data_IF_686138968168
#
_entry.id   IF_686138968168
#
_cell.length_a   1.000
_cell.length_b   1.000
_cell.length_c   1.000
_cell.angle_alpha   90.00
_cell.angle_beta   90.00
_cell.angle_gamma   90.00
#
_symmetry.space_group_name_H-M   'P 1'
#
loop_
_entity.id
_entity.type
_entity.pdbx_description
1 polymer ?
#
# COMPACT_ATOMS: atom_id res chain seq x y z
N UNK A 1 10.54 -11.78 70.45
CA UNK A 1 8.72 -11.57 70.01
C UNK A 1 8.85 -10.83 68.53
N UNK A 2 9.93 -9.65 68.87
CA UNK A 2 10.68 -8.51 67.99
C UNK A 2 10.23 -8.59 66.39
N UNK A 3 10.98 -9.95 66.31
CA UNK A 3 11.54 -9.92 64.66
C UNK A 3 10.43 -10.40 63.79
N UNK A 4 9.14 -11.33 64.13
CA UNK A 4 8.00 -11.82 63.19
C UNK A 4 6.99 -10.53 62.81
N UNK A 5 7.03 -9.36 63.51
CA UNK A 5 6.30 -8.51 62.97
C UNK A 5 7.20 -7.56 61.96
N UNK A 6 8.36 -7.48 62.22
CA UNK A 6 9.09 -6.51 60.95
C UNK A 6 9.25 -7.20 60.13
N UNK A 7 9.37 -8.54 59.67
CA UNK A 7 9.64 -9.32 58.94
C UNK A 7 8.03 -9.23 57.57
N UNK A 8 6.98 -9.72 58.61
CA UNK A 8 5.69 -9.49 58.27
C UNK A 8 5.35 -7.39 57.32
N UNK A 9 6.04 -6.72 57.87
CA UNK A 9 5.96 -5.71 57.83
C UNK A 9 6.87 -5.55 55.93
N UNK A 10 7.80 -5.98 56.21
CA UNK A 10 8.76 -6.16 54.99
C UNK A 10 8.11 -6.76 54.19
N UNK A 11 7.83 -7.77 54.39
CA UNK A 11 6.98 -8.59 52.97
C UNK A 11 6.11 -7.85 52.38
N UNK A 12 5.37 -6.75 52.79
CA UNK A 12 3.93 -6.07 52.73
C UNK A 12 4.47 -5.25 52.25
N UNK A 13 5.76 -4.38 52.45
CA UNK A 13 6.28 -3.16 51.41
C UNK A 13 6.68 -3.55 50.32
N UNK A 14 7.53 -4.97 50.49
CA UNK A 14 8.52 -5.42 49.19
C UNK A 14 7.01 -5.96 47.81
N UNK A 15 5.64 -6.61 48.87
CA UNK A 15 4.71 -6.67 47.76
C UNK A 15 4.47 -5.63 46.87
N UNK A 16 3.70 -4.33 48.08
CA UNK A 16 3.91 -2.99 46.97
C UNK A 16 4.78 -2.47 46.51
N UNK A 17 5.64 -2.04 46.17
CA UNK A 17 6.78 -1.91 45.42
C UNK A 17 7.14 -2.94 44.36
N UNK A 18 6.57 -3.85 44.31
CA UNK A 18 6.61 -5.52 43.34
C UNK A 18 5.22 -4.72 42.31
N UNK A 19 4.33 -4.81 42.92
CA UNK A 19 2.86 -4.08 42.20
C UNK A 19 2.89 -2.74 41.63
N UNK A 20 3.87 -2.19 41.97
CA UNK A 20 3.87 -0.50 41.50
C UNK A 20 4.52 -0.69 40.46
N UNK A 21 5.90 -1.50 40.45
CA UNK A 21 6.83 -1.28 39.49
C UNK A 21 6.38 -2.86 38.16
N UNK A 22 5.57 -3.17 38.55
CA UNK A 22 4.44 -4.34 37.51
C UNK A 22 2.86 -3.38 37.00
N UNK A 23 2.77 -2.29 37.07
CA UNK A 23 2.40 -1.31 36.78
C UNK A 23 0.25 -1.71 37.05
N UNK A 24 0.18 -2.83 38.04
CA UNK A 24 -1.06 -3.08 37.93
C UNK A 24 -1.65 -2.21 38.91
N UNK A 25 -2.97 -2.13 38.89
CA UNK A 25 -3.93 -1.69 39.41
C UNK A 25 -3.41 -2.34 40.92
N UNK A 26 -2.99 -1.26 42.03
CA UNK A 26 -2.78 -1.48 43.31
C UNK A 26 -4.04 -1.32 43.87
N UNK A 27 -4.38 -2.62 45.01
CA UNK A 27 -5.32 -2.84 46.14
C UNK A 27 -4.83 -3.52 47.39
N UNK A 28 -5.27 -2.88 48.41
CA UNK A 28 -4.46 -3.77 50.22
C UNK A 28 -4.73 -5.29 49.61
N UNK A 29 -6.13 -5.64 49.42
CA UNK A 29 -6.29 -7.33 48.96
C UNK A 29 -5.34 -7.70 47.89
N UNK A 30 -4.64 -7.28 46.84
CA UNK A 30 -3.06 -7.96 46.12
C UNK A 30 -1.77 -7.24 47.05
N UNK A 31 -1.90 -6.33 47.69
CA UNK A 31 -0.51 -6.25 48.08
C UNK A 31 -0.64 -7.24 49.15
N UNK A 32 -1.67 -7.80 50.04
CA UNK A 32 -1.80 -8.86 50.86
C UNK A 32 -1.28 -10.00 50.10
N UNK A 33 -2.21 -10.44 48.94
CA UNK A 33 -2.49 -11.68 48.35
C UNK A 33 -0.80 -12.21 47.39
N UNK A 34 -0.28 -11.12 47.37
CA UNK A 34 1.10 -11.14 46.41
C UNK A 34 2.38 -10.88 47.54
N UNK A 35 2.12 -10.77 48.73
CA UNK A 35 2.71 -10.61 49.84
C UNK A 35 3.49 -11.77 50.30
N UNK A 36 5.00 -11.89 50.26
CA UNK A 36 5.82 -13.50 50.53
C UNK A 36 6.71 -12.91 51.53
N UNK A 37 6.73 -13.99 52.38
CA UNK A 37 8.37 -13.88 53.69
C UNK A 37 9.53 -14.47 52.29
N UNK A 38 10.76 -13.71 52.94
CA UNK A 38 11.60 -14.29 52.27
C UNK A 38 12.53 -15.70 52.28
N UNK A 39 11.14 -16.65 52.50
CA UNK A 39 11.90 -18.18 52.21
C UNK A 39 10.75 -18.22 51.31
N UNK A 40 9.88 -17.72 51.08
CA UNK A 40 8.87 -17.61 49.33
C UNK A 40 7.10 -18.06 49.76
N UNK A 41 6.88 -18.48 51.04
CA UNK A 41 6.07 -18.95 51.84
C UNK A 41 5.02 -17.34 51.99
N UNK A 42 3.77 -17.43 51.48
CA UNK A 42 2.48 -16.41 51.46
C UNK A 42 2.15 -16.27 52.86
N UNK A 43 2.28 -14.79 53.27
CA UNK A 43 1.83 -13.83 54.32
C UNK A 43 0.32 -14.13 54.71
N UNK A 44 0.00 -14.23 55.65
CA UNK A 44 -1.47 -14.50 56.64
C UNK A 44 -2.68 -13.60 56.03
N UNK A 45 -3.69 -13.80 55.23
CA UNK A 45 -4.23 -13.01 54.80
C UNK A 45 -5.47 -12.07 56.04
N UNK A 46 -5.29 -12.55 56.87
CA UNK A 46 -5.85 -11.86 57.64
C UNK A 46 -4.97 -10.65 58.71
N UNK A 47 -3.84 -10.85 58.52
CA UNK A 47 -2.32 -10.64 59.53
C UNK A 47 -2.55 -9.13 59.73
N UNK A 48 -2.46 -8.87 58.29
CA UNK A 48 -2.82 -6.94 57.70
C UNK A 48 -4.29 -6.45 59.01
N UNK A 49 -5.07 -7.25 58.85
CA UNK A 49 -6.19 -6.44 59.56
C UNK A 49 -6.30 -7.48 61.20
N UNK A 50 -5.57 -8.02 61.84
CA UNK A 50 -5.53 -8.39 63.03
C UNK A 50 -5.90 -7.12 63.89
N UNK A 51 -6.44 -7.75 65.25
CA UNK A 51 -6.50 -6.90 66.14
C UNK A 51 -5.94 -7.41 67.65
N UNK A 52 -5.95 -5.97 68.48
CA UNK A 52 -4.95 -6.79 69.69
C UNK A 52 -6.23 -6.73 70.98
N UNK A 53 -6.26 -8.00 71.41
CA UNK A 53 -7.69 -8.11 71.62
C UNK A 53 -8.04 -7.69 73.07
N UNK A 54 -7.03 -6.70 73.79
CA UNK A 54 -6.68 -5.92 75.19
C UNK A 54 -7.75 -4.10 74.39
N UNK A 55 -6.71 -3.98 73.85
CA UNK A 55 -7.08 -2.76 73.36
C UNK A 55 -8.30 -2.35 71.90
N UNK A 56 -8.33 -3.20 71.23
CA UNK A 56 -9.30 -3.95 69.89
C UNK A 56 -9.04 -2.84 68.98
N UNK A 57 -7.72 -2.39 69.08
CA UNK A 57 -6.92 -1.43 67.62
C UNK A 57 -6.22 -2.72 67.02
N UNK A 58 -5.88 -2.36 65.64
CA UNK A 58 -4.91 -2.88 64.89
C UNK A 58 -3.81 -2.77 65.27
N UNK A 59 -3.15 -4.26 65.31
CA UNK A 59 -2.01 -4.54 65.41
C UNK A 59 -1.01 -3.87 64.34
N UNK A 60 -1.55 -3.43 63.70
CA UNK A 60 -0.39 -2.90 61.83
C UNK A 60 -0.77 -1.73 61.68
N UNK A 61 -1.70 -0.97 62.89
CA UNK A 61 -2.39 0.37 62.62
C UNK A 61 -1.52 1.69 61.19
N UNK A 62 -0.22 1.65 62.15
CA UNK A 62 0.94 2.26 60.96
C UNK A 62 0.96 2.12 59.73
N UNK A 63 1.16 0.34 59.41
CA UNK A 63 1.48 0.14 58.12
C UNK A 63 -0.03 0.25 57.34
N UNK A 64 -1.36 0.42 57.98
CA UNK A 64 -2.15 0.34 56.87
C UNK A 64 -2.45 1.92 56.62
N UNK A 65 -1.92 2.64 57.64
CA UNK A 65 -1.80 4.00 57.39
C UNK A 65 -0.88 4.64 56.20
N UNK A 66 -0.12 3.83 56.15
CA UNK A 66 1.12 4.23 55.39
C UNK A 66 0.36 3.19 54.09
N UNK A 67 -0.14 2.47 53.63
CA UNK A 67 -0.70 1.86 52.49
C UNK A 67 -1.78 2.61 52.03
N UNK A 68 -2.68 3.22 52.60
CA UNK A 68 -3.88 4.35 52.61
C UNK A 68 -2.93 5.84 51.50
N UNK A 69 -2.08 6.21 52.01
CA UNK A 69 -1.57 7.50 52.03
C UNK A 69 -0.92 6.93 50.50
N UNK A 70 0.07 5.94 50.31
CA UNK A 70 0.86 5.50 49.48
C UNK A 70 -0.22 5.38 47.95
N UNK A 71 -1.03 4.56 48.17
CA UNK A 71 -2.16 4.39 47.50
C UNK A 71 -2.70 5.46 46.84
N UNK A 72 -3.12 6.68 47.84
CA UNK A 72 -3.63 7.83 47.57
C UNK A 72 -2.68 8.48 46.61
N UNK A 73 -1.54 8.88 46.97
CA UNK A 73 -0.78 9.34 45.91
C UNK A 73 -0.27 9.09 44.36
N UNK A 74 -0.39 7.84 44.34
CA UNK A 74 -0.56 6.87 43.02
C UNK A 74 -1.74 7.48 42.49
N UNK A 75 -3.07 7.52 42.96
CA UNK A 75 -4.22 7.95 42.67
C UNK A 75 -4.39 9.34 42.27
N UNK A 76 -3.97 9.76 42.90
CA UNK A 76 -3.50 11.70 43.02
C UNK A 76 -2.20 11.80 41.85
N UNK A 77 -1.38 10.79 41.10
CA UNK A 77 -0.20 11.21 40.15
C UNK A 77 -1.28 10.47 39.10
N UNK A 78 -2.12 9.30 38.73
CA UNK A 78 -2.48 9.44 38.07
C UNK A 78 -3.62 9.62 36.89
N UNK A 79 -4.25 10.86 37.91
CA UNK A 79 -5.22 11.79 37.60
C UNK A 79 -4.36 13.22 37.24
N UNK A 80 -2.87 13.87 37.34
CA UNK A 80 -2.62 14.35 36.62
C UNK A 80 -2.11 14.46 35.32
N UNK A 81 -1.60 12.99 35.42
CA UNK A 81 -1.36 12.76 34.06
C UNK A 81 -2.40 12.46 32.65
N UNK A 82 -3.57 12.21 33.12
CA UNK A 82 -4.44 11.78 32.21
C UNK A 82 -5.25 13.62 31.98
N UNK A 83 -4.83 14.35 31.89
CA UNK A 83 -5.42 15.28 30.18
C UNK A 83 -5.72 14.11 29.66
N UNK A 84 -7.41 13.58 29.60
CA UNK A 84 -7.67 13.15 28.48
C UNK A 84 -7.92 14.19 27.42
N UNK A 85 -7.21 14.21 26.16
CA UNK A 85 -7.62 15.00 25.08
C UNK A 85 -9.34 14.85 25.31
N UNK A 86 -9.84 16.30 24.90
CA UNK A 86 -11.45 16.33 24.99
C UNK A 86 -11.90 15.36 23.87
N UNK A 87 -13.30 14.41 24.20
CA UNK A 87 -13.78 13.36 23.36
C UNK A 87 -14.31 14.38 22.03
N UNK A 88 -13.90 15.72 22.53
CA UNK A 88 -14.46 17.03 20.88
C UNK A 88 -12.61 17.11 19.77
N UNK A 89 -11.83 16.77 21.11
CA UNK A 89 -10.69 17.14 20.38
C UNK A 89 -10.21 15.69 19.35
N UNK A 90 -10.68 14.50 19.80
CA UNK A 90 -10.53 13.72 19.36
C UNK A 90 -11.17 13.22 17.80
N UNK A 91 -12.61 13.63 18.30
CA UNK A 91 -13.45 13.74 16.89
C UNK A 91 -13.38 14.11 16.34
N UNK A 92 -12.73 15.67 16.04
CA UNK A 92 -12.25 16.75 15.35
C UNK A 92 -11.01 16.32 14.59
N UNK A 93 -10.02 15.75 15.89
CA UNK A 93 -8.83 14.71 14.67
C UNK A 93 -9.53 13.88 13.60
N UNK A 94 -10.43 13.35 14.12
CA UNK A 94 -10.79 12.14 13.44
C UNK A 94 -10.99 12.43 12.23
N UNK A 95 -12.21 13.27 12.28
CA UNK A 95 -13.17 14.06 11.01
C UNK A 95 -11.96 14.84 9.87
N UNK A 96 -11.19 15.59 10.50
CA UNK A 96 -10.15 15.53 9.70
C UNK A 96 -9.32 15.01 8.75
N UNK A 97 -8.73 13.21 9.58
CA UNK A 97 -8.13 12.65 9.00
C UNK A 97 -9.37 11.77 8.18
N UNK A 98 -10.25 11.96 7.84
CA UNK A 98 -11.44 10.96 7.47
C UNK A 98 -11.33 12.30 6.22
N UNK A 99 -11.56 13.28 5.83
CA UNK A 99 -11.15 14.39 5.01
C UNK A 99 -10.34 14.60 4.00
N UNK A 100 -9.13 14.47 4.62
CA UNK A 100 -7.83 14.02 4.43
C UNK A 100 -7.78 12.74 3.28
N UNK A 101 -8.60 11.58 4.24
CA UNK A 101 -8.65 10.54 3.49
C UNK A 101 -9.29 10.33 2.41
N UNK A 102 -10.82 11.20 1.97
CA UNK A 102 -11.57 11.24 0.99
C UNK A 102 -10.80 11.87 -0.20
N UNK A 103 -10.40 13.24 0.72
CA UNK A 103 -9.73 13.79 -0.70
C UNK A 103 -8.51 12.87 -0.95
N UNK A 104 -7.57 12.61 -0.70
CA UNK A 104 -6.80 11.44 -1.13
C UNK A 104 -7.65 10.20 -2.01
N UNK A 105 -7.79 9.89 -1.75
CA UNK A 105 -9.22 8.77 -2.39
C UNK A 105 -9.51 9.38 -3.98
N UNK A 106 -10.15 10.45 -3.58
CA UNK A 106 -10.71 11.40 -4.98
C UNK A 106 -9.73 11.96 -5.95
N UNK A 107 -8.39 11.98 -5.54
CA UNK A 107 -7.29 12.30 -6.02
C UNK A 107 -6.87 11.26 -7.07
N UNK A 108 -6.76 9.98 -6.27
CA UNK A 108 -6.35 8.76 -7.05
C UNK A 108 -7.54 8.29 -7.65
N UNK A 109 -8.40 8.23 -7.63
CA UNK A 109 -9.80 8.29 -9.01
C UNK A 109 -9.30 8.68 -9.77
N UNK A 110 -9.03 10.25 -9.83
CA UNK A 110 -8.65 11.46 -10.81
C UNK A 110 -7.77 10.82 -11.67
N UNK A 111 -6.27 10.12 -10.91
CA UNK A 111 -5.53 9.94 -11.85
C UNK A 111 -5.63 8.35 -12.50
N UNK A 112 -6.55 7.46 -11.87
CA UNK A 112 -6.77 6.75 -12.36
C UNK A 112 -8.00 6.24 -14.08
N UNK A 113 -8.51 7.50 -13.61
CA UNK A 113 -9.23 8.19 -15.08
C UNK A 113 -8.33 8.44 -16.05
N UNK A 114 -7.44 8.82 -15.35
CA UNK A 114 -6.49 9.37 -16.46
C UNK A 114 -5.95 8.60 -17.60
N UNK A 115 -5.18 8.04 -16.23
CA UNK A 115 -4.33 6.52 -16.75
C UNK A 115 -4.77 5.53 -17.76
N UNK A 116 -6.52 5.63 -17.14
CA UNK A 116 -7.45 5.01 -18.37
C UNK A 116 -7.47 5.11 -20.23
N UNK A 117 -7.81 6.23 -19.92
CA UNK A 117 -7.83 7.48 -21.50
C UNK A 117 -7.07 7.02 -21.81
N UNK A 118 -5.65 7.09 -20.76
CA UNK A 118 -4.05 7.24 -21.56
C UNK A 118 -4.01 6.01 -22.28
N UNK A 119 -4.21 4.97 -22.01
CA UNK A 119 -4.11 3.54 -22.13
C UNK A 119 -5.07 3.03 -23.23
N UNK A 120 -5.77 4.06 -23.20
CA UNK A 120 -7.16 3.62 -24.67
C UNK A 120 -6.60 4.39 -25.42
N UNK A 121 -6.03 5.70 -25.33
CA UNK A 121 -5.68 6.84 -26.55
C UNK A 121 -4.73 5.81 -27.21
N UNK A 122 -3.73 5.31 -26.20
CA UNK A 122 -2.43 4.17 -27.17
C UNK A 122 -2.88 3.12 -27.63
N UNK A 123 -3.98 2.39 -27.38
CA UNK A 123 -3.85 1.41 -27.94
C UNK A 123 -4.84 1.93 -29.10
N UNK A 124 -5.42 2.60 -28.95
CA UNK A 124 -6.10 2.74 -30.32
C UNK A 124 -4.86 3.61 -31.53
N UNK A 125 -4.16 4.32 -31.04
CA UNK A 125 -2.82 5.04 -31.59
C UNK A 125 -2.19 3.75 -31.84
N UNK A 126 -1.64 2.46 -31.26
CA UNK A 126 -1.21 1.73 -31.87
C UNK A 126 -2.14 0.83 -33.19
N UNK A 127 -3.83 0.48 -32.79
CA UNK A 127 -4.46 -0.08 -33.71
C UNK A 127 -3.82 1.23 -34.57
N UNK A 128 -4.37 1.92 -34.84
CA UNK A 128 -4.20 2.95 -36.41
C UNK A 128 -3.28 2.94 -36.98
N UNK A 129 -2.47 2.98 -36.37
CA UNK A 129 -0.82 3.18 -36.90
C UNK A 129 -0.52 1.70 -37.33
N UNK A 130 -0.88 0.52 -37.18
CA UNK A 130 -0.82 -1.02 -37.29
C UNK A 130 -1.83 -0.54 -38.84
N UNK A 131 -3.14 -0.30 -38.82
CA UNK A 131 -3.52 -0.36 -39.86
C UNK A 131 -3.28 0.31 -41.05
N UNK A 132 -3.06 1.85 -40.68
CA UNK A 132 -2.05 2.50 -41.85
C UNK A 132 -0.94 1.96 -42.48
N UNK A 133 -0.18 1.14 -41.89
CA UNK A 133 0.98 0.30 -42.26
C UNK A 133 0.34 -1.20 -43.14
N UNK A 134 -0.26 -1.72 -42.56
CA UNK A 134 -1.16 -2.56 -43.40
C UNK A 134 -1.79 -2.15 -44.61
N UNK A 135 -2.84 -0.50 -44.60
CA UNK A 135 -3.04 -0.23 -45.79
C UNK A 135 -2.14 0.23 -47.00
N UNK A 136 -0.80 1.09 -46.16
CA UNK A 136 0.18 1.13 -47.37
C UNK A 136 1.08 0.15 -47.81
N UNK A 137 0.95 -1.14 -47.13
CA UNK A 137 1.65 -2.64 -47.62
C UNK A 137 0.65 -3.25 -48.54
N UNK A 138 -0.87 -2.96 -48.45
CA UNK A 138 -1.24 -3.72 -49.32
C UNK A 138 -1.40 -2.75 -50.75
N UNK A 139 -1.88 -1.57 -50.45
CA UNK A 139 -1.20 -0.53 -52.16
C UNK A 139 0.20 -0.73 -52.61
N UNK A 140 1.25 -1.15 -51.79
CA UNK A 140 2.28 -1.22 -52.63
C UNK A 140 2.26 -2.67 -52.96
N UNK A 141 2.05 -3.80 -52.71
CA UNK A 141 1.45 -5.47 -53.31
C UNK A 141 0.83 -5.02 -54.57
N UNK A 142 -0.42 -4.46 -54.17
CA UNK A 142 -1.10 -4.10 -55.15
C UNK A 142 -0.97 -3.39 -56.53
N UNK A 143 -0.48 -2.35 -56.49
CA UNK A 143 0.66 -1.72 -57.41
C UNK A 143 1.27 -2.54 -57.65
N UNK A 144 2.08 -3.21 -57.50
CA UNK A 144 3.31 -4.45 -58.07
C UNK A 144 2.79 -5.38 -58.54
N UNK A 145 1.50 -5.81 -58.50
CA UNK A 145 0.65 -7.21 -58.49
C UNK A 145 0.24 -6.56 -60.27
N UNK A 146 -0.39 -5.52 -59.92
CA UNK A 146 -1.47 -4.71 -60.89
C UNK A 146 -0.63 -4.45 -62.34
N UNK A 147 1.07 -4.16 -61.98
CA UNK A 147 1.64 -3.58 -62.85
C UNK A 147 2.46 -5.18 -63.54
N UNK A 148 2.50 -6.56 -62.89
CA UNK A 148 2.85 -7.80 -63.63
C UNK A 148 1.57 -8.33 -64.25
N UNK A 149 0.56 -8.43 -63.40
CA UNK A 149 -0.48 -9.20 -64.03
C UNK A 149 -1.44 -8.72 -65.42
N UNK A 150 -1.34 -7.15 -65.24
CA UNK A 150 -2.44 -6.12 -65.78
C UNK A 150 -3.74 -6.50 -65.50
N UNK A 151 -4.95 -5.44 -65.53
CA UNK A 151 -6.47 -5.51 -66.06
C UNK A 151 -7.10 -6.16 -64.66
N UNK A 152 -6.61 -6.38 -63.75
CA UNK A 152 -7.53 -7.01 -62.36
C UNK A 152 -8.38 -5.54 -61.88
N UNK A 153 -9.67 -5.52 -62.13
CA UNK A 153 -10.64 -4.26 -61.65
C UNK A 153 -10.38 -4.39 -60.33
N UNK A 154 -10.25 -5.25 -59.60
CA UNK A 154 -10.12 -5.09 -57.76
C UNK A 154 -9.06 -4.60 -57.63
N UNK A 155 -7.72 -4.98 -57.59
CA UNK A 155 -6.53 -4.21 -57.87
C UNK A 155 -6.71 -2.94 -58.19
N UNK A 156 -7.06 -2.21 -59.63
CA UNK A 156 -7.02 -1.00 -59.95
C UNK A 156 -7.99 -0.05 -58.91
N UNK A 157 -8.83 -0.79 -57.99
CA UNK A 157 -9.97 -0.16 -56.84
C UNK A 157 -9.25 -0.41 -55.85
N UNK A 158 -8.68 -1.28 -54.86
CA UNK A 158 -7.58 -0.88 -54.03
C UNK A 158 -6.50 0.36 -54.30
N UNK A 159 -5.97 0.54 -55.54
CA UNK A 159 -4.74 1.32 -55.99
C UNK A 159 -5.53 2.98 -55.77
N UNK A 160 -6.36 2.73 -56.56
CA UNK A 160 -7.26 4.32 -56.78
C UNK A 160 -7.95 4.73 -55.09
N UNK A 161 -8.96 3.98 -54.52
CA UNK A 161 -9.30 4.18 -53.07
C UNK A 161 -8.05 4.71 -52.30
N UNK A 162 -7.09 4.15 -52.45
CA UNK A 162 -5.62 4.72 -51.53
C UNK A 162 -5.04 5.63 -52.12
N UNK A 163 -4.56 6.21 -53.81
CA UNK A 163 -4.48 7.44 -53.96
C UNK A 163 -5.23 8.58 -53.88
N UNK A 164 -6.48 8.40 -53.72
CA UNK A 164 -7.80 9.48 -53.07
C UNK A 164 -7.93 9.51 -51.75
N UNK A 165 -7.24 8.70 -50.76
CA UNK A 165 -7.42 8.55 -49.28
C UNK A 165 -6.24 9.38 -49.23
N UNK A 166 -5.28 9.33 -49.63
CA UNK A 166 -4.17 9.93 -49.43
C UNK A 166 -3.46 11.21 -50.26
N UNK A 167 -4.22 11.87 -50.70
CA UNK A 167 -4.17 12.75 -52.31
C UNK A 167 -3.49 13.87 -51.51
N UNK A 168 -2.10 14.07 -52.12
CA UNK A 168 -1.15 15.46 -51.61
C UNK A 168 -0.19 14.99 -50.48
N UNK A 169 -0.83 13.63 -49.64
CA UNK A 169 -0.28 13.59 -48.44
C UNK A 169 1.59 13.25 -48.81
N UNK A 170 2.37 13.62 -47.73
CA UNK A 170 4.25 12.76 -48.11
C UNK A 170 3.91 11.05 -47.93
N UNK A 171 2.72 10.63 -47.17
CA UNK A 171 2.49 8.96 -47.15
C UNK A 171 2.72 8.41 -49.20
N UNK A 172 1.89 9.04 -49.36
CA UNK A 172 1.72 8.84 -50.99
C UNK A 172 3.11 8.48 -51.64
N UNK A 173 3.54 9.68 -51.38
CA UNK A 173 5.21 9.93 -52.06
C UNK A 173 5.80 8.70 -51.45
N UNK A 174 5.93 8.93 -50.12
CA UNK A 174 6.84 7.80 -49.62
C UNK A 174 6.49 6.12 -50.06
N UNK A 175 5.16 6.34 -50.26
CA UNK A 175 4.74 4.69 -50.79
C UNK A 175 5.07 4.22 -52.09
N UNK A 176 5.34 5.53 -53.14
CA UNK A 176 5.67 5.71 -54.39
C UNK A 176 7.32 5.55 -54.69
N UNK A 177 7.76 6.38 -53.68
CA UNK A 177 8.88 6.06 -53.65
C UNK A 177 9.34 4.25 -53.42
N UNK A 178 9.05 3.90 -52.73
CA UNK A 178 9.23 2.23 -51.97
C UNK A 178 8.77 1.36 -53.07
N UNK A 179 7.90 1.50 -53.45
CA UNK A 179 7.62 0.93 -55.11
C UNK A 179 8.42 0.75 -56.16
N UNK A 180 8.96 2.22 -56.29
CA UNK A 180 10.09 2.14 -57.45
C UNK A 180 11.68 1.41 -57.00
N UNK A 181 11.88 1.41 -55.41
CA UNK A 181 13.21 0.98 -55.07
C UNK A 181 12.58 -0.20 -55.26
N UNK A 182 11.49 -1.03 -54.99
CA UNK A 182 11.11 -2.40 -54.78
C UNK A 182 11.11 -3.00 -56.09
N UNK A 183 10.30 -2.29 -56.64
CA UNK A 183 10.66 -2.83 -58.29
C UNK A 183 12.11 -2.98 -59.24
N UNK A 184 12.72 -1.55 -58.70
CA UNK A 184 14.21 -1.95 -59.40
C UNK A 184 14.91 -3.48 -58.62
N UNK A 185 15.04 -3.35 -57.40
CA UNK A 185 15.36 -4.51 -56.44
C UNK A 185 14.35 -5.96 -57.38
N UNK A 186 13.32 -5.91 -57.58
CA UNK A 186 12.98 -7.12 -58.33
C UNK A 186 13.35 -7.38 -59.69
N UNK A 187 13.64 -6.45 -60.79
CA UNK A 187 14.08 -6.80 -61.76
C UNK A 187 15.59 -6.84 -61.88
N UNK A 188 16.17 -6.30 -60.51
CA UNK A 188 17.87 -6.67 -60.26
C UNK A 188 17.94 -7.98 -59.57
N UNK A 189 17.09 -8.56 -59.41
CA UNK A 189 17.46 -10.22 -58.56
C UNK A 189 16.78 -11.11 -59.47
N UNK A 190 16.21 -10.80 -60.68
CA UNK A 190 16.15 -12.03 -61.32
C UNK A 190 17.56 -12.02 -62.19
N UNK A 191 18.27 -13.61 -61.72
CA UNK A 191 19.10 -14.04 -62.62
C UNK A 191 18.26 -14.54 -64.01
N UNK A 192 18.75 -13.49 -64.98
CA UNK A 192 18.84 -14.02 -66.83
C UNK A 192 19.57 -14.92 -67.09
N UNK A 193 19.04 -15.94 -67.00
CA UNK A 193 19.76 -17.18 -67.47
C UNK A 193 20.56 -16.81 -68.88
N UNK A 194 22.16 -17.14 -68.64
CA UNK A 194 22.91 -16.56 -69.77
C UNK A 194 22.68 -17.28 -71.27
N UNK A 195 21.38 -18.15 -71.41
CA UNK A 195 20.92 -18.96 -72.64
C UNK A 195 20.13 -18.25 -73.70
N UNK A 196 19.49 -16.92 -73.03
CA UNK A 196 19.05 -15.85 -73.85
C UNK A 196 19.58 -14.98 -74.39
N UNK A 197 20.79 -14.81 -74.27
CA UNK A 197 21.85 -13.37 -74.87
C UNK A 197 22.50 -14.30 -75.77
N UNK A 198 22.45 -15.03 -76.06
CA UNK A 198 22.86 -16.03 -77.35
C UNK A 198 22.18 -16.20 -78.69
N UNK A 199 21.03 -15.83 -78.47
CA UNK A 199 19.70 -16.22 -79.88
C UNK A 199 20.06 -14.85 -80.73
N UNK A 200 20.41 -14.06 -80.48
CA UNK A 200 21.23 -12.58 -81.30
C UNK A 200 22.58 -12.36 -82.05
N UNK A 201 22.82 -13.19 -82.64
CA UNK A 201 24.33 -13.61 -83.11
C UNK A 201 24.08 -14.47 -84.37
#
# INVERSE_FOLDING_TARGET
MANSKEKFQEAIRSSFELLKNNGTKINKKKIIDNAKFEDGSYVGKTTLYAKNPLTKAYIHADLLKELDEKISELVLGESKVKLKRSFSQIIEEKNKKIDELEFKNRKLLAQFVELENSLENTVHQNDENYIQSLEINLYIVSYLLNQKVGGYKILNNIIKKYQVKYHGSNKLKEAKVQIQTMKNDIECSKIISITESFKDS
#
